data_IF_858454744100
#
_entry.id   IF_858454744100
#
_cell.length_a   1.000
_cell.length_b   1.000
_cell.length_c   1.000
_cell.angle_alpha   90.00
_cell.angle_beta   90.00
_cell.angle_gamma   90.00
#
_symmetry.space_group_name_H-M   'P 1'
#
loop_
_entity.id
_entity.type
_entity.pdbx_description
1 polymer ?
#
# COMPACT_ATOMS: atom_id res chain seq x y z
N UNK A 1 9.07 -8.51 -8.60
CA UNK A 1 8.50 -6.85 -8.19
C UNK A 1 8.66 -6.71 -6.88
N UNK A 2 8.85 -5.87 -6.48
CA UNK A 2 8.21 -5.46 -5.09
C UNK A 2 7.61 -4.01 -5.15
N UNK A 3 6.28 -3.93 -5.10
CA UNK A 3 5.45 -2.64 -5.23
C UNK A 3 4.92 -2.37 -4.20
N UNK A 4 4.29 -0.87 -4.47
CA UNK A 4 3.09 -0.10 -3.17
C UNK A 4 2.39 -0.13 -3.54
N UNK A 5 1.39 -0.40 -3.13
CA UNK A 5 -0.05 0.09 -3.31
C UNK A 5 -0.16 1.12 -2.61
N UNK A 6 -0.84 2.49 -2.73
CA UNK A 6 -1.12 3.18 -2.09
C UNK A 6 -2.49 4.37 -1.99
N UNK A 7 -2.72 4.87 -1.84
CA UNK A 7 -3.92 5.76 -1.87
C UNK A 7 -3.83 7.46 -0.87
N UNK A 8 -3.03 8.59 -2.02
CA UNK A 8 -2.73 9.56 -1.30
C UNK A 8 -3.47 11.03 -1.66
N UNK A 9 -3.84 11.51 -0.89
CA UNK A 9 -4.52 13.20 -0.88
C UNK A 9 -3.19 13.86 -1.54
N UNK A 10 -3.97 15.25 -2.47
CA UNK A 10 -3.36 15.93 -3.09
C UNK A 10 -1.67 16.93 -2.26
N UNK A 11 -2.20 16.69 -0.99
CA UNK A 11 -0.95 16.95 0.07
C UNK A 11 -0.41 15.52 0.78
N UNK A 12 -0.21 13.87 0.13
CA UNK A 12 0.51 12.90 0.34
C UNK A 12 -0.31 12.32 2.09
N UNK A 13 -1.30 13.05 2.00
CA UNK A 13 -1.97 12.13 3.31
C UNK A 13 -2.25 11.05 2.71
N UNK A 14 -2.23 10.07 3.91
CA UNK A 14 -2.96 8.66 3.67
C UNK A 14 -3.77 8.17 4.68
N UNK A 15 -3.88 8.26 5.78
CA UNK A 15 -4.65 8.49 6.63
C UNK A 15 -4.70 9.62 8.04
N UNK A 16 -5.68 8.97 8.82
CA UNK A 16 -6.04 10.03 10.03
C UNK A 16 -6.43 9.45 11.29
N UNK A 17 -5.86 8.97 12.48
CA UNK A 17 -6.54 8.06 13.09
C UNK A 17 -6.37 6.79 12.97
N UNK A 18 -5.78 6.15 12.16
CA UNK A 18 -5.91 4.71 11.66
C UNK A 18 -6.60 4.31 10.68
N UNK A 19 -7.79 5.04 10.16
CA UNK A 19 -8.79 5.27 9.39
C UNK A 19 -8.67 5.64 7.87
N UNK A 20 -9.12 5.19 6.73
CA UNK A 20 -8.65 5.62 5.31
C UNK A 20 -9.57 6.62 5.32
N UNK A 21 -9.07 7.89 4.63
CA UNK A 21 -9.10 8.92 4.61
C UNK A 21 -10.80 9.05 3.32
N UNK A 22 -10.28 8.68 2.00
CA UNK A 22 -11.67 8.13 1.39
C UNK A 22 -11.82 7.03 0.99
N UNK A 23 -13.04 6.70 0.49
CA UNK A 23 -13.62 5.50 -0.23
C UNK A 23 -13.80 5.53 -1.45
N UNK A 24 -13.04 4.66 -2.22
CA UNK A 24 -13.36 4.69 -3.48
C UNK A 24 -13.39 3.31 -3.91
N UNK A 25 -14.83 3.52 -4.16
CA UNK A 25 -15.37 2.06 -4.63
C UNK A 25 -14.43 1.65 -5.93
N UNK A 26 -14.30 2.09 -6.98
CA UNK A 26 -13.18 1.70 -7.99
C UNK A 26 -12.04 1.10 -7.84
N UNK A 27 -11.22 1.77 -7.18
CA UNK A 27 -9.87 1.68 -6.36
C UNK A 27 -9.67 0.96 -5.72
N UNK A 28 -10.66 0.78 -4.92
CA UNK A 28 -10.55 -0.85 -4.22
C UNK A 28 -11.23 -2.31 -4.95
N UNK A 29 -11.47 -2.03 -6.05
CA UNK A 29 -11.77 -3.15 -7.02
C UNK A 29 -10.47 -3.16 -7.60
N UNK A 30 -10.05 -2.28 -8.18
CA UNK A 30 -8.26 -2.40 -8.70
C UNK A 30 -7.59 -2.87 -7.89
N UNK A 31 -7.91 -2.18 -6.58
CA UNK A 31 -6.40 -3.18 -5.81
C UNK A 31 -7.13 -4.67 -5.42
N UNK A 32 -8.01 -5.12 -5.31
CA UNK A 32 -8.56 -6.61 -5.77
C UNK A 32 -8.23 -7.42 -6.87
N UNK A 33 -7.64 -6.67 -7.81
CA UNK A 33 -7.99 -6.83 -8.98
C UNK A 33 -5.86 -7.53 -9.07
N UNK A 34 -5.18 -6.51 -8.94
CA UNK A 34 -4.04 -6.25 -8.67
C UNK A 34 -3.49 -7.21 -8.29
N UNK A 35 -4.06 -7.76 -6.51
CA UNK A 35 -3.48 -8.03 -5.39
C UNK A 35 -4.02 -9.30 -5.53
N UNK A 36 -5.07 -10.13 -6.00
CA UNK A 36 -5.75 -11.77 -6.39
C UNK A 36 -4.44 -12.29 -6.53
N UNK A 37 -4.65 -13.60 -5.45
CA UNK A 37 -3.15 -14.74 -6.12
C UNK A 37 -2.13 -14.24 -5.96
N UNK A 38 -1.50 -13.10 -5.19
CA UNK A 38 -0.54 -12.18 -4.76
C UNK A 38 -0.09 -12.93 -3.38
N UNK A 39 1.18 -12.10 -3.28
CA UNK A 39 1.53 -11.71 -2.11
C UNK A 39 1.18 -10.60 -1.37
N UNK A 40 1.16 -10.39 -0.81
CA UNK A 40 0.77 -8.92 0.12
C UNK A 40 1.12 -8.80 1.47
N UNK A 41 1.80 -7.68 1.85
CA UNK A 41 2.63 -7.19 3.27
C UNK A 41 1.32 -5.94 3.86
N UNK A 42 1.22 -6.25 5.28
CA UNK A 42 1.12 -5.27 5.82
C UNK A 42 1.41 -5.45 7.44
N UNK A 43 1.30 -4.09 8.11
CA UNK A 43 1.04 -4.12 9.48
C UNK A 43 0.06 -4.74 10.03
N UNK A 44 -0.11 -4.84 11.60
CA UNK A 44 -0.95 -5.26 12.06
C UNK A 44 -2.32 -4.56 12.04
N UNK A 45 -2.24 -3.36 12.35
CA UNK A 45 -3.72 -2.62 12.56
C UNK A 45 -4.12 -2.13 10.99
N UNK A 46 -3.37 -2.51 9.78
CA UNK A 46 -4.18 -2.65 8.75
C UNK A 46 -4.57 -4.09 8.50
N UNK A 47 -4.22 -4.99 9.07
CA UNK A 47 -4.77 -6.33 8.98
C UNK A 47 -6.00 -6.36 9.74
N UNK A 48 -6.00 -5.61 11.11
CA UNK A 48 -7.13 -5.38 11.85
C UNK A 48 -8.31 -4.62 11.60
N UNK A 49 -8.33 -3.61 10.46
CA UNK A 49 -9.10 -3.10 9.88
C UNK A 49 -9.46 -3.54 8.72
N UNK A 50 -9.11 -4.38 8.17
CA UNK A 50 -9.75 -5.67 7.07
C UNK A 50 -11.37 -6.58 8.12
N UNK A 51 -12.23 -6.38 7.02
CA UNK A 51 -13.43 -6.99 7.50
C UNK A 51 -13.27 -8.61 8.20
N UNK A 52 -14.16 -8.57 9.13
CA UNK A 52 -13.96 -9.03 10.42
C UNK A 52 -12.42 -9.61 10.89
N UNK A 53 -11.70 -8.38 10.64
CA UNK A 53 -10.26 -8.46 11.25
C UNK A 53 -9.38 -9.87 10.77
N UNK A 54 -9.65 -10.39 9.45
CA UNK A 54 -8.88 -11.49 8.82
C UNK A 54 -8.16 -10.62 7.69
N UNK A 55 -7.60 -11.49 7.52
CA UNK A 55 -6.79 -11.87 6.04
C UNK A 55 -7.34 -11.37 5.15
N UNK A 56 -7.21 -11.15 3.74
CA UNK A 56 -8.15 -10.97 2.58
C UNK A 56 -7.74 -11.97 1.86
N UNK A 57 -9.31 -12.40 1.41
CA UNK A 57 -8.65 -13.91 0.76
C UNK A 57 -8.49 -13.59 -0.51
N UNK A 58 -7.79 -15.00 -1.28
CA UNK A 58 -7.28 -15.19 -2.04
C UNK A 58 -5.92 -14.71 -2.12
N UNK A 59 -5.55 -14.20 -1.15
CA UNK A 59 -4.36 -13.60 -1.02
C UNK A 59 -3.26 -14.29 -0.29
N UNK A 60 -1.93 -14.51 -0.14
CA UNK A 60 -0.74 -14.92 0.64
C UNK A 60 -0.43 -13.63 1.69
N UNK A 61 -1.04 -13.64 3.09
CA UNK A 61 -1.01 -12.02 4.17
C UNK A 61 0.71 -12.69 4.70
N UNK A 62 1.22 -11.80 4.89
CA UNK A 62 2.52 -11.94 5.50
C UNK A 62 2.28 -10.75 6.48
N UNK A 63 2.56 -10.62 7.93
CA UNK A 63 2.12 -9.49 8.13
C UNK A 63 3.34 -8.89 9.55
N UNK A 64 3.64 -7.64 9.47
CA UNK A 64 5.00 -7.31 10.62
C UNK A 64 4.20 -7.38 11.45
N UNK A 65 4.47 -8.00 13.02
CA UNK A 65 4.01 -7.41 14.32
C UNK A 65 4.36 -7.89 14.90
N UNK A 66 4.43 -7.53 16.64
CA UNK A 66 5.28 -8.02 17.96
C UNK A 66 4.51 -9.09 18.47
N UNK A 67 5.61 -9.97 18.81
CA UNK A 67 5.26 -11.51 19.05
C UNK A 67 4.26 -11.53 19.93
N UNK A 68 3.60 -10.60 20.70
CA UNK A 68 2.37 -10.90 21.56
C UNK A 68 1.15 -10.74 20.66
N UNK A 69 1.16 -10.38 19.74
CA UNK A 69 0.48 -10.29 18.00
C UNK A 69 0.60 -11.23 17.57
N UNK A 70 0.96 -12.37 17.67
CA UNK A 70 0.75 -13.12 15.95
C UNK A 70 -0.08 -13.76 16.13
N UNK A 71 -0.52 -14.33 14.71
CA UNK A 71 -1.96 -14.70 14.24
C UNK A 71 -1.67 -15.77 13.79
N UNK A 72 -2.26 -16.92 13.93
CA UNK A 72 -2.82 -17.85 12.96
C UNK A 72 -2.95 -18.03 11.46
N UNK A 73 -4.02 -16.94 11.08
CA UNK A 73 -4.42 -17.16 10.00
C UNK A 73 -3.76 -16.11 8.88
N UNK A 74 -2.23 -16.30 9.08
CA UNK A 74 -1.69 -15.58 8.31
C UNK A 74 -0.04 -15.70 9.11
N UNK A 75 1.03 -15.35 7.48
CA UNK A 75 2.10 -15.40 8.36
C UNK A 75 2.92 -14.18 9.10
N UNK A 76 2.79 -14.55 10.54
CA UNK A 76 3.56 -13.23 10.95
C UNK A 76 5.09 -13.41 10.64
N UNK A 77 5.56 -12.03 10.96
CA UNK A 77 7.34 -11.69 10.94
C UNK A 77 7.17 -10.39 12.21
N UNK A 78 7.87 -10.35 12.67
CA UNK A 78 8.43 -9.82 14.24
C UNK A 78 9.99 -8.54 14.22
N UNK A 79 10.17 -8.94 12.69
CA UNK A 79 11.55 -8.35 12.45
C UNK A 79 11.70 -7.86 11.20
N UNK A 80 11.89 -6.68 11.05
CA UNK A 80 11.99 -5.65 9.50
C UNK A 80 13.12 -5.76 8.65
N UNK A 81 14.24 -6.45 8.99
CA UNK A 81 15.06 -7.19 8.46
C UNK A 81 15.42 -8.70 7.69
N UNK A 82 14.33 -8.91 8.67
CA UNK A 82 14.08 -10.90 8.45
C UNK A 82 12.81 -10.41 7.22
N UNK A 83 11.87 -9.45 7.51
CA UNK A 83 11.02 -9.29 6.27
C UNK A 83 11.44 -8.55 4.98
N UNK A 84 12.49 -7.32 5.05
CA UNK A 84 12.93 -7.17 3.73
C UNK A 84 14.06 -8.90 3.18
N UNK A 85 14.49 -9.62 3.87
CA UNK A 85 15.04 -10.92 3.27
C UNK A 85 14.32 -11.58 2.72
N UNK A 86 12.71 -11.92 3.32
CA UNK A 86 11.64 -12.95 3.17
C UNK A 86 11.21 -11.92 1.44
N UNK A 87 10.85 -10.32 1.53
CA UNK A 87 9.97 -10.07 -0.08
C UNK A 87 10.90 -10.24 -0.81
N UNK A 88 12.47 -9.78 -0.84
CA UNK A 88 13.49 -9.82 -1.62
C UNK A 88 13.74 -11.30 -2.22
N UNK A 89 13.13 -12.35 -1.55
CA UNK A 89 13.73 -13.77 -2.09
C UNK A 89 11.99 -13.85 -2.74
N UNK A 90 10.92 -13.83 -2.33
CA UNK A 90 9.78 -13.92 -3.10
C UNK A 90 9.59 -13.39 -4.05
N UNK A 91 10.33 -12.08 -4.59
CA UNK A 91 9.85 -10.70 -5.13
C UNK A 91 10.68 -11.35 -6.60
N UNK A 92 11.93 -12.52 -6.79
CA UNK A 92 12.12 -13.22 -7.55
C UNK A 92 11.44 -14.22 -8.59
N UNK A 93 10.25 -14.86 -8.34
CA UNK A 93 9.49 -15.48 -8.45
C UNK A 93 8.10 -14.71 -8.95
N UNK A 94 7.95 -13.72 -8.05
CA UNK A 94 6.27 -13.08 -8.27
C UNK A 94 6.35 -11.82 -7.65
N UNK A 95 5.17 -11.03 -8.16
CA UNK A 95 5.25 -9.62 -7.76
C UNK A 95 5.00 -9.99 -5.89
N UNK A 96 5.39 -8.57 -4.95
CA UNK A 96 5.06 -8.73 -3.75
C UNK A 96 4.77 -7.35 -3.59
N UNK A 97 3.35 -7.31 -2.86
CA UNK A 97 2.72 -6.00 -3.22
C UNK A 97 2.58 -5.38 -1.52
N UNK A 98 3.18 -3.98 -0.70
CA UNK A 98 3.19 -3.45 0.38
C UNK A 98 1.98 -2.91 0.27
N UNK A 99 1.17 -2.94 1.36
CA UNK A 99 -0.56 -2.20 1.26
C UNK A 99 -0.46 -1.65 2.41
N UNK A 100 0.32 -1.07 3.87
CA UNK A 100 0.27 -0.63 4.41
C UNK A 100 0.24 -0.62 5.93
N UNK A 101 0.29 -0.40 6.95
CA UNK A 101 0.17 1.27 7.14
C UNK A 101 1.25 2.14 6.43
N UNK A 102 1.54 3.37 7.51
CA UNK A 102 2.18 4.81 7.51
C UNK A 102 3.89 4.12 7.53
N UNK A 103 3.85 3.34 8.77
CA UNK A 103 4.89 2.91 9.18
C UNK A 103 5.49 1.61 8.40
N UNK A 104 4.74 1.08 7.92
CA UNK A 104 5.33 -0.10 6.94
C UNK A 104 5.57 0.29 5.99
N UNK A 105 5.37 1.32 5.10
CA UNK A 105 5.77 2.37 3.86
C UNK A 105 6.60 2.61 4.28
N UNK A 106 7.26 3.17 5.16
CA UNK A 106 8.42 3.86 5.48
C UNK A 106 9.47 2.80 5.31
N UNK A 107 9.30 2.05 6.23
CA UNK A 107 10.27 1.03 6.60
C UNK A 107 10.81 -0.25 5.27
N UNK A 108 9.88 -0.29 4.57
CA UNK A 108 9.90 -0.79 3.38
C UNK A 108 10.44 -0.41 1.71
N UNK A 109 10.24 1.05 1.65
CA UNK A 109 10.23 1.97 0.97
C UNK A 109 11.46 2.00 -0.14
N UNK A 110 12.50 1.60 0.75
CA UNK A 110 13.91 1.89 0.28
C UNK A 110 14.11 0.02 -0.33
N UNK A 111 13.28 -0.86 -0.24
CA UNK A 111 13.25 -2.25 -0.88
C UNK A 111 12.33 -2.47 -2.19
N UNK A 112 11.70 -0.98 -2.49
CA UNK A 112 10.57 -1.25 -3.66
C UNK A 112 10.99 -0.74 -4.48
N UNK A 113 11.03 -1.30 -5.98
CA UNK A 113 10.83 -1.31 -7.39
C UNK A 113 10.18 -0.34 -7.79
N UNK A 114 8.65 -0.43 -7.56
CA UNK A 114 7.41 0.07 -7.98
C UNK A 114 6.66 0.61 -7.23
N UNK A 115 6.04 1.89 -7.28
CA UNK A 115 4.93 2.57 -6.13
C UNK A 115 3.67 3.40 -7.00
N UNK A 116 2.71 2.34 -6.80
CA UNK A 116 1.54 3.08 -7.80
C UNK A 116 0.12 3.24 -6.91
N UNK A 117 0.43 5.00 -6.92
CA UNK A 117 -0.37 5.74 -6.60
C UNK A 117 -1.57 6.16 -6.67
N UNK A 118 -2.56 5.88 -6.18
CA UNK A 118 -3.66 6.49 -6.41
C UNK A 118 -3.46 8.52 -5.39
N UNK A 119 -3.66 8.86 -6.44
CA UNK A 119 -3.93 10.77 -6.09
C UNK A 119 -4.87 10.97 -6.16
N UNK A 120 -5.95 11.46 -5.20
CA UNK A 120 -7.46 11.97 -4.88
C UNK A 120 -7.13 13.85 -5.30
N UNK A 121 -8.04 14.21 -5.68
CA UNK A 121 -7.19 15.84 -5.93
C UNK A 121 -8.38 16.74 -4.99
N UNK A 122 -7.84 16.43 -3.72
CA UNK A 122 -8.32 16.87 -2.55
C UNK A 122 -7.47 17.20 -1.46
N UNK A 123 -7.31 18.23 -0.83
CA UNK A 123 -6.64 17.82 0.24
C UNK A 123 -6.89 17.40 1.24
N UNK A 124 -6.49 16.87 2.77
CA UNK A 124 -6.29 15.64 3.67
C UNK A 124 -6.01 16.45 5.22
N UNK A 125 -6.61 16.87 5.79
CA UNK A 125 -6.36 16.63 7.64
C UNK A 125 -5.87 15.60 8.03
N UNK A 126 -4.83 14.90 8.02
CA UNK A 126 -4.80 13.35 8.85
C UNK A 126 -3.68 13.73 9.72
N UNK A 127 -2.90 12.42 10.09
CA UNK A 127 -2.46 12.08 11.02
C UNK A 127 -1.35 11.36 10.23
N UNK A 128 -0.97 10.49 8.68
CA UNK A 128 -0.43 9.93 8.94
C UNK A 128 -0.05 10.09 7.50
N UNK A 129 1.21 10.20 6.93
CA UNK A 129 1.90 10.83 5.34
C UNK A 129 2.44 9.72 4.63
N UNK A 130 2.84 9.40 3.64
CA UNK A 130 3.33 8.79 2.37
C UNK A 130 5.06 9.97 2.06
N UNK A 131 5.78 9.52 1.97
CA UNK A 131 6.62 10.49 1.31
C UNK A 131 6.38 11.24 -0.34
N UNK A 132 6.54 12.32 -0.61
CA UNK A 132 6.26 13.05 -1.48
C UNK A 132 7.23 12.36 -2.52
N UNK A 133 6.97 11.33 -3.66
CA UNK A 133 7.50 11.24 -4.41
C UNK A 133 7.97 11.54 -5.44
N UNK A 134 7.29 12.77 -5.76
CA UNK A 134 7.44 14.41 -6.76
C UNK A 134 9.00 14.86 -6.26
N UNK A 135 9.15 14.81 -5.58
CA UNK A 135 10.39 15.43 -4.52
C UNK A 135 11.34 14.46 -3.89
N UNK A 136 11.11 12.92 -4.49
CA UNK A 136 12.08 11.84 -3.90
C UNK A 136 13.01 11.80 -4.71
N UNK A 137 14.52 11.58 -4.18
CA UNK A 137 15.65 11.89 -5.19
C UNK A 137 15.72 10.19 -5.73
N UNK A 138 15.36 8.99 -5.08
CA UNK A 138 15.53 7.75 -6.03
C UNK A 138 14.22 7.39 -7.22
N UNK A 139 12.83 8.28 -7.16
CA UNK A 139 12.17 7.27 -7.63
C UNK A 139 12.02 8.79 -8.64
N UNK A 140 10.94 8.33 -10.16
CA UNK A 140 10.73 9.15 -11.19
C UNK A 140 9.25 8.90 -11.66
N UNK A 141 8.29 9.38 -12.22
CA UNK A 141 6.99 9.49 -12.53
C UNK A 141 7.18 8.80 -13.70
N UNK A 142 6.91 7.57 -14.35
CA UNK A 142 7.03 6.92 -15.40
C UNK A 142 5.51 7.13 -16.09
N UNK A 143 4.61 6.78 -15.35
CA UNK A 143 3.27 7.03 -16.04
C UNK A 143 2.10 7.42 -14.56
N UNK A 144 1.46 8.63 -15.85
CA UNK A 144 0.01 9.74 -15.16
C UNK A 144 -0.97 9.10 -16.05
N UNK A 145 -2.29 8.67 -15.41
CA UNK A 145 -3.68 8.19 -15.96
C UNK A 145 -4.00 9.93 -15.83
N UNK A 146 -4.90 9.86 -16.84
CA UNK A 146 -6.08 10.75 -17.41
C UNK A 146 -6.68 10.95 -15.82
N UNK A 147 -7.92 11.70 -15.40
CA UNK A 147 -8.37 12.08 -14.17
C UNK A 147 -9.83 11.20 -14.33
N UNK A 148 -10.06 10.79 -12.96
CA UNK A 148 -10.99 9.55 -13.87
C UNK A 148 -11.66 10.11 -12.33
N UNK A 149 -13.09 9.51 -12.65
CA UNK A 149 -14.22 9.98 -11.10
C UNK A 149 -14.43 8.31 -10.57
N UNK A 150 -14.24 8.39 -9.34
CA UNK A 150 -14.35 7.26 -8.95
C UNK A 150 -15.30 6.35 -8.66
N UNK A 151 -16.34 6.32 -9.28
CA UNK A 151 -18.03 5.33 -9.33
C UNK A 151 -19.06 6.51 -9.30
N UNK A 152 -19.92 6.14 -8.99
CA UNK A 152 -21.63 6.67 -9.14
C UNK A 152 -21.45 7.61 -8.08
N UNK A 153 -20.90 6.87 -6.92
CA UNK A 153 -20.83 7.11 -5.63
C UNK A 153 -19.96 8.37 -5.01
N UNK A 154 -19.09 8.83 -5.68
CA UNK A 154 -17.64 9.14 -5.29
C UNK A 154 -17.83 11.19 -6.34
N UNK A 155 -17.40 11.79 -5.06
CA UNK A 155 -17.14 13.12 -5.16
C UNK A 155 -16.09 13.20 -5.85
N UNK A 156 -15.01 12.18 -5.35
CA UNK A 156 -13.47 12.44 -5.62
C UNK A 156 -13.21 12.10 -6.91
N UNK A 157 -12.25 12.86 -7.98
CA UNK A 157 -11.28 12.93 -9.28
C UNK A 157 -10.14 12.03 -8.61
N UNK A 158 -9.70 11.55 -8.85
CA UNK A 158 -8.62 10.71 -8.84
C UNK A 158 -7.47 10.67 -10.18
N UNK A 159 -6.23 10.27 -10.65
CA UNK A 159 -5.81 9.70 -10.89
C UNK A 159 -4.52 8.52 -10.75
N UNK A 160 -4.06 7.39 -11.93
CA UNK A 160 -3.17 6.66 -11.32
C UNK A 160 -1.94 6.69 -11.71
N UNK A 161 -0.89 7.54 -10.54
CA UNK A 161 0.28 7.79 -11.10
C UNK A 161 1.22 6.51 -10.90
N UNK A 162 2.25 5.84 -11.49
CA UNK A 162 3.29 5.10 -11.54
C UNK A 162 4.72 5.46 -11.38
N UNK A 163 4.88 5.52 -10.09
CA UNK A 163 6.87 5.89 -9.98
C UNK A 163 7.57 4.22 -9.59
N UNK A 164 8.51 4.56 -10.85
CA UNK A 164 9.92 3.53 -10.38
C UNK A 164 11.21 3.66 -10.23
N UNK A 165 11.65 2.93 -9.01
CA UNK A 165 12.94 3.87 -8.38
C UNK A 165 13.64 3.84 -9.78
N UNK A 166 15.04 4.66 -9.70
CA UNK A 166 16.29 4.74 -10.28
C UNK A 166 17.15 3.91 -10.25
N UNK A 167 17.60 3.61 -10.99
CA UNK A 167 18.45 2.49 -11.78
C UNK A 167 19.69 3.73 -11.36
#
# INVERSE_FOLDING_TARGET
MIKVLVVVSANWCIGKNNDLLFKLPNDMRAFRVATTGKVVVCGRKTLESFPGSRPLPNRATICLCSKENNRDDCYCINDVNELKKLIKELSKTQDVFIIGGGRLYQELLDCCQEVIVTKVHTEADGTAFFPNLDKHPDFYLEHQSEDISDGEYSEYITNICVYKRKV
#
